data_IF_014004466243
#
_entry.id   IF_014004466243
#
_cell.length_a   1.000
_cell.length_b   1.000
_cell.length_c   1.000
_cell.angle_alpha   90.00
_cell.angle_beta   90.00
_cell.angle_gamma   90.00
#
_symmetry.space_group_name_H-M   'P 1'
#
loop_
_entity.id
_entity.type
_entity.pdbx_description
1 polymer ?
#
# COMPACT_ATOMS: atom_id res chain seq x y z
N UNK A 1 -30.71 -0.49 -5.65
CA UNK A 1 -29.33 -0.78 -4.72
C UNK A 1 -27.98 0.19 -5.39
N UNK A 2 -26.87 0.23 -4.94
CA UNK A 2 -26.25 1.45 -5.60
C UNK A 2 -24.53 0.78 -5.35
N UNK A 3 -24.16 0.28 -6.16
CA UNK A 3 -22.43 0.33 -5.56
C UNK A 3 -21.70 1.41 -5.83
N UNK A 4 -20.85 1.43 -4.35
CA UNK A 4 -19.87 2.70 -4.60
C UNK A 4 -18.20 2.36 -4.38
N UNK A 5 -17.51 2.82 -5.28
CA UNK A 5 -16.19 3.14 -5.05
C UNK A 5 -16.01 3.84 -4.23
N UNK A 6 -14.74 3.68 -3.07
CA UNK A 6 -14.62 4.01 -2.11
C UNK A 6 -12.96 4.50 -2.26
N UNK A 7 -12.50 5.67 -2.48
CA UNK A 7 -10.87 5.93 -2.25
C UNK A 7 -10.28 6.36 -1.01
N UNK A 8 -9.41 5.88 -0.38
CA UNK A 8 -9.04 5.87 1.47
C UNK A 8 -7.72 5.89 1.27
N UNK A 9 -6.95 6.50 2.38
CA UNK A 9 -5.42 6.75 2.97
C UNK A 9 -5.46 5.88 4.61
N UNK A 10 -4.22 5.01 4.63
CA UNK A 10 -4.65 5.01 6.06
C UNK A 10 -2.84 4.50 6.55
N UNK A 11 -2.93 5.22 7.88
CA UNK A 11 -1.46 4.47 9.15
C UNK A 11 -1.55 3.28 8.84
N UNK A 12 -0.81 2.47 8.46
CA UNK A 12 -1.35 0.56 8.20
C UNK A 12 -0.15 0.41 10.14
N UNK A 13 0.60 1.16 10.62
CA UNK A 13 0.84 0.76 12.28
C UNK A 13 -0.36 0.95 13.35
N UNK A 14 -1.39 1.78 12.97
CA UNK A 14 -2.49 1.77 13.65
C UNK A 14 -3.57 0.92 13.22
N UNK A 15 -3.42 -0.18 12.68
CA UNK A 15 -4.59 -0.89 11.89
C UNK A 15 -3.87 -2.99 11.98
N UNK A 16 -4.55 -3.85 12.20
CA UNK A 16 -4.38 -5.05 12.48
C UNK A 16 -4.33 -5.27 10.99
N UNK A 17 -3.92 -4.79 9.96
CA UNK A 17 -4.22 -5.15 8.32
C UNK A 17 -5.58 -4.26 8.15
N UNK A 18 -5.72 -4.74 6.68
CA UNK A 18 -6.81 -3.44 6.07
C UNK A 18 -7.79 -5.07 5.94
N UNK A 19 -7.94 -6.28 5.91
CA UNK A 19 -9.33 -7.24 5.62
C UNK A 19 -9.45 -7.89 7.35
N UNK A 20 -10.52 -7.65 7.29
CA UNK A 20 -10.56 -8.68 9.06
C UNK A 20 -10.03 -10.41 8.52
N UNK A 21 -9.97 -10.91 9.58
CA UNK A 21 -9.49 -12.61 9.45
C UNK A 21 -10.22 -13.02 10.47
N UNK A 22 -10.72 -14.45 10.48
CA UNK A 22 -11.57 -15.30 11.10
C UNK A 22 -11.16 -15.52 12.89
N UNK A 23 -9.67 -15.16 13.08
CA UNK A 23 -8.81 -15.75 14.22
C UNK A 23 -8.54 -14.39 14.56
N UNK A 24 -9.03 -13.73 15.80
CA UNK A 24 -7.93 -12.47 16.46
C UNK A 24 -7.30 -13.22 17.16
N UNK A 25 -5.75 -13.28 17.29
CA UNK A 25 -4.64 -13.22 18.10
C UNK A 25 -5.08 -12.53 19.61
N UNK A 26 -5.75 -13.01 20.41
CA UNK A 26 -6.11 -12.68 22.07
C UNK A 26 -5.14 -11.49 22.39
N UNK A 27 -3.71 -12.04 21.86
CA UNK A 27 -2.58 -11.06 22.30
C UNK A 27 -2.49 -9.84 22.02
N UNK A 28 -2.99 -9.12 20.99
CA UNK A 28 -3.14 -7.98 20.50
C UNK A 28 -4.44 -7.50 21.21
N UNK A 29 -3.99 -6.11 22.01
CA UNK A 29 -5.21 -5.24 22.40
C UNK A 29 -5.62 -5.23 21.55
N UNK A 30 -7.32 -4.80 21.02
CA UNK A 30 -7.93 -4.58 20.19
C UNK A 30 -7.24 -3.90 18.90
N UNK A 31 -6.73 -4.69 18.25
CA UNK A 31 -6.62 -3.24 16.70
C UNK A 31 -7.65 -3.67 15.72
N UNK A 32 -8.90 -2.64 15.38
CA UNK A 32 -9.61 -3.17 14.38
C UNK A 32 -8.66 -3.02 12.90
N UNK A 33 -9.25 -3.58 12.38
CA UNK A 33 -8.68 -3.69 10.34
C UNK A 33 -9.22 -2.47 9.88
N UNK A 34 -8.99 -2.17 8.79
CA UNK A 34 -9.37 -0.92 7.76
C UNK A 34 -11.12 -1.16 7.66
N UNK A 35 -10.87 -2.65 7.04
CA UNK A 35 -12.39 -2.97 6.80
C UNK A 35 -13.32 -2.84 7.55
N UNK A 36 -12.81 -3.06 9.07
CA UNK A 36 -13.54 -2.89 10.23
C UNK A 36 -14.33 -1.58 9.94
N UNK A 37 -13.49 -0.22 10.48
CA UNK A 37 -13.83 0.52 10.25
C UNK A 37 -14.79 1.34 9.68
N UNK A 38 -13.96 1.12 8.13
CA UNK A 38 -15.11 1.68 7.34
C UNK A 38 -16.49 0.86 7.16
N UNK A 39 -16.62 -0.24 7.87
CA UNK A 39 -18.10 -0.70 7.50
C UNK A 39 -19.15 -0.53 8.57
N UNK A 40 -18.28 0.04 10.00
CA UNK A 40 -19.05 0.39 11.13
C UNK A 40 -19.21 1.82 11.02
N UNK A 41 -18.57 2.34 10.10
CA UNK A 41 -18.90 4.17 9.24
C UNK A 41 -20.19 4.13 8.73
N UNK A 42 -20.01 2.96 7.66
CA UNK A 42 -20.75 3.05 6.60
C UNK A 42 -22.37 2.33 7.64
N UNK A 43 -22.32 2.44 8.82
CA UNK A 43 -23.71 2.13 9.45
C UNK A 43 -24.53 3.40 9.56
N UNK A 44 -24.18 4.97 9.91
CA UNK A 44 -24.03 5.87 10.14
C UNK A 44 -25.27 6.42 8.57
N UNK A 45 -24.88 5.87 7.97
CA UNK A 45 -25.41 5.84 6.67
C UNK A 45 -27.39 5.35 6.97
N UNK A 46 -27.51 4.21 8.10
CA UNK A 46 -28.86 3.93 8.09
C UNK A 46 -28.99 2.79 6.94
N UNK A 47 -28.31 2.57 6.10
CA UNK A 47 -28.72 1.43 4.60
C UNK A 47 -29.69 0.68 5.00
N UNK A 48 -30.77 0.53 4.09
CA UNK A 48 -31.55 -0.87 3.96
C UNK A 48 -30.67 -2.29 4.49
N UNK A 49 -29.33 -2.17 3.78
CA UNK A 49 -28.77 -3.14 4.14
C UNK A 49 -27.44 -3.16 4.90
N UNK A 50 -27.06 -4.45 5.15
CA UNK A 50 -26.06 -3.98 6.37
C UNK A 50 -24.56 -3.97 4.74
N UNK A 51 -23.58 -3.03 5.07
CA UNK A 51 -22.76 -2.62 4.01
C UNK A 51 -21.87 -3.52 4.44
N UNK A 52 -21.40 -4.17 3.65
CA UNK A 52 -20.38 -4.87 3.39
C UNK A 52 -18.92 -4.76 2.57
N UNK A 53 -18.15 -4.31 2.80
CA UNK A 53 -16.84 -3.46 2.07
C UNK A 53 -16.09 -4.45 1.40
N UNK A 54 -15.75 -4.89 0.04
CA UNK A 54 -14.86 -5.44 -0.55
C UNK A 54 -13.65 -4.73 -0.62
N UNK A 55 -12.28 -5.26 -0.29
CA UNK A 55 -10.74 -4.45 -1.18
C UNK A 55 -10.81 -4.85 -2.46
N UNK A 56 -9.76 -4.11 -2.93
CA UNK A 56 -9.21 -3.95 -4.22
C UNK A 56 -7.50 -4.60 -3.73
N UNK A 57 -6.72 -4.29 -2.88
CA UNK A 57 -6.10 -4.92 -2.28
C UNK A 57 -5.93 -5.37 -0.81
N UNK A 58 -5.23 -6.55 -0.40
CA UNK A 58 -4.90 -6.69 1.25
C UNK A 58 -3.72 -6.39 1.18
N UNK A 59 -3.44 -5.11 2.46
CA UNK A 59 -2.76 -5.33 3.06
C UNK A 59 -2.19 -5.62 4.35
N UNK A 60 -0.92 -6.22 4.61
CA UNK A 60 -0.53 -6.70 5.95
C UNK A 60 -0.69 -6.00 6.73
N UNK A 61 -0.58 -6.38 8.72
CA UNK A 61 -0.59 -5.17 9.66
C UNK A 61 0.80 -4.70 9.27
N UNK A 62 0.70 -2.93 9.63
CA UNK A 62 1.43 -1.98 9.73
C UNK A 62 1.81 -1.62 8.22
N UNK A 63 1.45 -2.15 7.32
CA UNK A 63 1.45 -1.63 5.74
C UNK A 63 0.82 -0.06 5.62
N UNK A 64 0.91 0.83 5.23
CA UNK A 64 0.61 2.05 4.98
C UNK A 64 -0.03 1.93 3.84
N UNK A 65 -0.89 2.93 3.59
CA UNK A 65 -1.51 3.42 2.27
C UNK A 65 -2.05 4.62 1.47
N UNK A 66 -1.24 5.40 0.78
CA UNK A 66 -1.20 6.28 0.29
C UNK A 66 -2.91 6.56 -0.51
N UNK A 67 -3.44 5.48 -1.16
CA UNK A 67 -4.32 5.50 -2.03
C UNK A 67 -5.26 4.11 -1.93
N UNK A 68 -5.40 3.47 -0.98
CA UNK A 68 -6.16 2.30 -1.95
C UNK A 68 -7.88 2.48 -2.33
N UNK A 69 -8.51 0.91 -2.75
CA UNK A 69 -9.52 1.40 -2.73
C UNK A 69 -10.52 -0.13 -2.13
N UNK A 70 -11.80 0.34 -2.33
CA UNK A 70 -12.85 -0.62 -1.89
C UNK A 70 -13.92 -0.88 -2.83
N UNK A 71 -14.92 -1.62 -2.65
CA UNK A 71 -16.63 -0.77 -2.91
C UNK A 71 -17.47 -1.63 -2.07
N UNK A 72 -18.72 -0.91 -2.18
CA UNK A 72 -19.55 -1.29 -1.25
C UNK A 72 -20.78 -0.84 -1.86
N UNK A 73 -21.79 -2.23 -1.78
CA UNK A 73 -23.03 -1.99 -1.92
C UNK A 73 -24.50 -1.24 -1.06
N UNK A 74 -25.16 -0.22 -1.33
CA UNK A 74 -26.17 0.11 -0.46
C UNK A 74 -27.22 0.59 -1.07
N UNK A 75 -28.31 0.64 -0.43
CA UNK A 75 -29.90 0.69 -0.15
C UNK A 75 -30.02 1.83 0.43
N UNK A 76 -30.55 2.96 -0.12
CA UNK A 76 -31.02 4.27 0.62
C UNK A 76 -31.88 4.09 1.54
N UNK A 77 -32.03 4.54 2.48
CA UNK A 77 -33.29 4.09 3.97
C UNK A 77 -34.64 4.82 3.21
N UNK A 78 -34.88 5.73 2.58
CA UNK A 78 -35.93 6.10 1.96
C UNK A 78 -36.18 5.89 0.44
N UNK A 79 -37.01 5.41 -0.30
CA UNK A 79 -36.78 4.72 -1.41
C UNK A 79 -36.67 5.11 -2.53
N UNK A 80 -36.54 4.77 -3.59
CA UNK A 80 -36.04 5.80 -4.76
C UNK A 80 -35.15 6.74 -4.47
N UNK A 81 -34.25 6.63 -3.98
CA UNK A 81 -33.32 7.52 -3.64
C UNK A 81 -32.15 6.58 -3.59
N UNK A 82 -30.89 7.21 -3.72
CA UNK A 82 -29.15 6.89 -3.65
C UNK A 82 -28.60 7.57 -2.45
N UNK A 83 -27.31 7.50 -2.02
CA UNK A 83 -26.15 8.11 -1.10
C UNK A 83 -25.87 8.99 -2.06
N UNK A 84 -25.68 10.26 -2.26
CA UNK A 84 -24.75 11.11 -2.54
C UNK A 84 -23.43 10.76 -1.86
N UNK A 85 -22.38 10.71 -3.16
CA UNK A 85 -21.09 10.47 -3.12
C UNK A 85 -20.32 10.70 -2.55
N UNK A 86 -20.72 12.47 -1.99
CA UNK A 86 -20.02 13.49 -1.18
C UNK A 86 -20.39 13.04 0.29
N UNK A 87 -21.56 13.18 -0.07
CA UNK A 87 -22.13 12.61 1.89
C UNK A 87 -21.74 11.17 2.09
N UNK A 88 -21.64 10.46 0.97
CA UNK A 88 -21.13 8.81 1.64
C UNK A 88 -19.47 9.12 2.64
N UNK A 89 -18.56 9.89 1.44
CA UNK A 89 -17.19 10.52 2.18
C UNK A 89 -17.22 11.16 3.89
N UNK A 90 -18.26 12.20 3.40
CA UNK A 90 -18.02 13.55 4.53
C UNK A 90 -18.71 12.66 5.84
N UNK A 91 -19.37 11.26 6.01
CA UNK A 91 -20.14 10.81 6.95
C UNK A 91 -19.02 9.79 7.49
N UNK A 92 -17.94 9.10 6.54
CA UNK A 92 -16.90 8.46 6.87
C UNK A 92 -15.76 8.61 7.42
N UNK A 93 -15.34 10.43 6.78
CA UNK A 93 -14.62 11.45 7.30
C UNK A 93 -14.66 11.22 8.95
N UNK A 94 -15.93 11.52 8.72
CA UNK A 94 -16.49 12.74 10.49
C UNK A 94 -16.60 11.20 11.06
N UNK A 95 -16.76 9.83 10.78
CA UNK A 95 -16.54 8.84 11.82
C UNK A 95 -15.49 8.50 12.24
N UNK A 96 -14.59 8.85 11.02
CA UNK A 96 -12.92 8.74 11.55
C UNK A 96 -12.26 9.64 12.21
N UNK A 97 -12.87 11.07 12.13
CA UNK A 97 -12.30 11.62 13.30
C UNK A 97 -13.00 11.54 14.84
N UNK A 98 -14.54 11.58 14.65
CA UNK A 98 -14.26 11.40 16.22
C UNK A 98 -14.64 10.03 16.68
N UNK A 99 -13.68 9.25 16.03
CA UNK A 99 -13.06 8.18 16.89
C UNK A 99 -11.38 7.71 16.98
N UNK A 100 -10.35 8.94 16.40
CA UNK A 100 -9.36 8.64 16.29
C UNK A 100 -8.79 7.72 15.21
N UNK A 101 -9.47 7.65 14.14
CA UNK A 101 -9.09 6.55 13.36
C UNK A 101 -7.97 7.05 12.11
N UNK A 102 -6.90 6.68 12.18
CA UNK A 102 -5.61 7.03 11.30
C UNK A 102 -6.19 6.80 9.13
N UNK A 103 -7.68 6.79 9.20
CA UNK A 103 -7.79 6.69 7.86
C UNK A 103 -8.69 7.41 7.40
N UNK A 104 -8.90 7.49 6.32
CA UNK A 104 -9.33 8.67 5.36
C UNK A 104 -9.79 8.35 3.67
N UNK A 105 -11.07 8.79 4.04
CA UNK A 105 -11.76 8.41 2.71
C UNK A 105 -11.45 9.67 2.02
N UNK A 106 -10.82 9.39 0.79
CA UNK A 106 -9.94 10.54 -0.25
C UNK A 106 -11.67 10.85 -0.91
N UNK A 107 -12.16 9.74 -1.57
CA UNK A 107 -13.08 9.83 -2.42
C UNK A 107 -14.32 8.98 -2.29
N UNK A 108 -15.24 8.90 -3.19
CA UNK A 108 -16.37 8.36 -3.30
C UNK A 108 -16.93 8.42 -5.03
N UNK A 109 -17.08 7.42 -5.18
CA UNK A 109 -17.87 7.37 -6.52
C UNK A 109 -19.16 6.53 -6.66
N UNK A 110 -20.02 6.56 -7.24
CA UNK A 110 -20.66 5.46 -8.05
C UNK A 110 -20.12 5.30 -9.24
N UNK A 111 -20.46 3.71 -8.98
CA UNK A 111 -19.64 3.04 -9.89
C UNK A 111 -21.08 1.60 -10.35
N UNK A 112 -20.35 1.45 -12.20
CA UNK A 112 -21.83 0.15 -12.25
C UNK A 112 -21.45 -1.25 -11.22
N UNK A 113 -22.68 -1.63 -11.76
CA UNK A 113 -22.98 -2.80 -10.68
C UNK A 113 -21.93 -3.74 -11.04
N UNK A 114 -21.68 -4.06 -12.18
CA UNK A 114 -20.30 -4.95 -13.11
C UNK A 114 -19.52 -5.02 -12.32
N UNK A 115 -19.21 -3.17 -11.98
CA UNK A 115 -17.69 -2.91 -11.19
C UNK A 115 -17.71 -3.70 -9.99
N UNK A 116 -16.06 -4.01 -10.08
CA UNK A 116 -14.83 -5.15 -8.80
C UNK A 116 -14.04 -4.44 -8.70
N UNK A 117 -13.40 -3.60 -7.53
CA UNK A 117 -12.19 -2.98 -7.48
C UNK A 117 -11.13 -3.66 -7.09
N UNK A 118 -11.17 -5.20 -7.12
CA UNK A 118 -10.19 -6.29 -6.75
C UNK A 118 -9.98 -6.81 -8.58
N UNK A 119 -11.04 -7.13 -8.99
CA UNK A 119 -11.06 -7.48 -10.70
C UNK A 119 -10.90 -6.95 -11.80
N UNK A 120 -11.02 -5.39 -11.36
CA UNK A 120 -11.04 -4.47 -12.50
C UNK A 120 -9.70 -3.55 -12.31
N UNK A 121 -9.10 -3.87 -10.91
CA UNK A 121 -7.63 -3.25 -10.70
C UNK A 121 -6.53 -3.31 -12.13
N UNK A 122 -6.34 -2.55 -12.93
CA UNK A 122 -5.42 -2.97 -14.02
C UNK A 122 -3.96 -3.34 -13.45
N UNK A 123 -3.67 -2.03 -12.01
CA UNK A 123 -1.87 -2.69 -11.90
C UNK A 123 -2.34 -1.95 -9.76
N UNK A 124 -1.07 -2.24 -9.58
CA UNK A 124 -1.45 -1.60 -8.18
C UNK A 124 0.69 -1.05 -8.25
N UNK A 125 0.29 0.27 -7.23
CA UNK A 125 2.17 0.22 -7.46
C UNK A 125 2.30 0.04 -5.80
N UNK A 126 2.71 0.28 -5.31
CA UNK A 126 3.99 0.09 -3.82
C UNK A 126 5.02 0.68 -3.80
N UNK A 127 5.37 1.52 -3.02
CA UNK A 127 6.87 2.27 -2.55
C UNK A 127 7.06 1.46 -1.20
N UNK A 128 8.36 1.10 -1.15
CA UNK A 128 9.27 1.29 -0.41
C UNK A 128 9.68 2.15 0.23
N UNK A 129 9.95 2.92 1.26
CA UNK A 129 11.00 3.76 1.84
C UNK A 129 12.09 3.21 2.44
N UNK A 130 13.12 3.60 2.51
CA UNK A 130 14.62 3.15 3.33
C UNK A 130 14.99 4.94 3.82
N UNK A 131 15.47 4.68 4.81
CA UNK A 131 16.72 5.46 5.29
C UNK A 131 18.32 4.81 5.30
N UNK A 132 19.20 4.90 4.55
CA UNK A 132 20.86 4.58 4.31
C UNK A 132 21.28 5.29 5.40
N UNK A 133 21.96 4.60 6.76
CA UNK A 133 22.85 5.70 7.55
C UNK A 133 24.26 5.51 7.28
N UNK A 134 24.82 6.48 6.67
CA UNK A 134 25.32 7.18 6.21
C UNK A 134 27.15 6.47 6.88
N UNK A 135 26.97 6.68 8.45
CA UNK A 135 27.94 6.42 9.56
C UNK A 135 27.27 6.26 10.41
N UNK A 136 28.22 5.08 11.08
CA UNK A 136 27.60 4.15 12.48
C UNK A 136 28.67 5.76 13.14
N UNK A 137 27.58 6.26 14.20
CA UNK A 137 28.31 6.80 14.92
C UNK A 137 28.69 6.30 16.43
N UNK A 138 28.63 5.46 16.46
CA UNK A 138 29.16 4.57 17.68
C UNK A 138 30.19 3.53 16.88
N UNK A 139 30.84 3.86 15.54
CA UNK A 139 32.30 3.58 15.33
C UNK A 139 33.09 3.70 15.78
N UNK A 140 34.28 3.01 15.78
CA UNK A 140 35.25 3.17 16.56
C UNK A 140 35.23 3.63 18.24
N UNK A 141 34.09 3.40 18.77
CA UNK A 141 33.94 3.60 20.03
C UNK A 141 34.62 2.25 21.27
N UNK A 142 34.91 2.23 22.15
CA UNK A 142 35.43 0.79 22.81
C UNK A 142 33.63 0.67 23.83
N UNK A 143 33.36 -0.79 23.93
CA UNK A 143 32.94 -1.06 24.44
C UNK A 143 32.08 -1.11 25.83
N UNK A 144 32.99 -0.19 26.67
CA UNK A 144 33.44 0.30 27.56
C UNK A 144 32.50 1.29 27.57
N UNK A 145 32.48 2.09 26.87
CA UNK A 145 31.95 3.45 26.70
C UNK A 145 30.59 3.02 26.22
N UNK A 146 30.13 2.59 25.14
CA UNK A 146 29.00 2.24 24.44
C UNK A 146 28.02 0.99 25.36
N UNK A 147 27.22 1.16 25.87
CA UNK A 147 26.39 0.18 26.67
C UNK A 147 25.92 -0.93 26.12
N UNK A 148 25.87 -2.01 26.72
CA UNK A 148 25.49 -3.55 25.38
C UNK A 148 24.31 -2.74 24.68
N UNK A 149 22.81 -2.50 25.06
CA UNK A 149 22.01 -2.38 24.15
C UNK A 149 21.44 -0.86 23.24
N UNK A 150 22.50 -0.05 23.79
CA UNK A 150 23.03 0.89 22.44
C UNK A 150 22.75 1.02 21.24
N UNK A 151 22.95 0.20 20.92
CA UNK A 151 23.29 -0.23 19.61
C UNK A 151 22.01 -0.28 18.42
N UNK A 152 20.77 -0.52 19.33
CA UNK A 152 19.32 -0.40 18.96
C UNK A 152 18.71 0.39 18.60
N UNK A 153 18.97 1.43 19.45
CA UNK A 153 18.57 2.91 19.27
C UNK A 153 19.04 3.41 18.58
N UNK A 154 17.89 3.98 17.18
CA UNK A 154 17.57 4.69 15.90
C UNK A 154 18.08 5.94 16.03
N UNK A 155 18.98 6.31 15.58
CA UNK A 155 19.15 8.10 15.02
C UNK A 155 17.45 8.49 14.13
N UNK A 156 16.27 7.67 13.71
CA UNK A 156 15.59 7.82 13.32
C UNK A 156 15.00 9.48 13.69
N UNK A 157 14.85 9.90 12.50
CA UNK A 157 14.24 11.34 12.67
C UNK A 157 12.29 11.08 12.96
N UNK A 158 12.24 11.61 14.07
CA UNK A 158 11.05 11.42 15.06
C UNK A 158 9.44 11.16 14.42
N UNK A 159 9.38 12.36 13.23
CA UNK A 159 8.36 11.98 11.65
C UNK A 159 8.40 10.78 10.69
N UNK A 160 9.78 10.26 11.02
CA UNK A 160 10.18 9.42 9.65
C UNK A 160 9.61 7.64 10.86
N UNK A 161 9.60 7.80 12.15
CA UNK A 161 9.27 6.86 13.01
C UNK A 161 7.92 6.06 12.64
N UNK A 162 8.11 4.76 12.07
CA UNK A 162 7.41 3.82 11.60
C UNK A 162 6.79 4.21 10.09
N UNK A 163 7.60 4.78 9.43
CA UNK A 163 7.66 4.96 7.63
C UNK A 163 8.63 5.24 6.99
N UNK A 164 9.18 4.40 7.58
CA UNK A 164 10.67 3.85 6.43
C UNK A 164 11.25 2.45 7.39
N UNK A 165 11.96 1.78 6.82
CA UNK A 165 12.90 0.90 7.14
C UNK A 165 14.58 2.14 6.68
N UNK A 166 15.42 1.48 8.15
CA UNK A 166 16.52 2.04 8.76
C UNK A 166 17.52 1.05 7.78
N UNK A 167 18.24 1.45 7.06
CA UNK A 167 19.49 0.12 6.55
C UNK A 167 21.10 0.84 6.99
N UNK A 168 21.53 0.09 7.80
CA UNK A 168 22.86 0.23 8.16
C UNK A 168 23.84 0.21 7.01
N UNK A 169 25.27 0.81 6.63
CA UNK A 169 26.42 0.55 6.15
C UNK A 169 27.08 -0.52 5.63
N UNK A 170 27.34 -1.49 4.86
CA UNK A 170 27.82 -0.78 3.94
C UNK A 170 26.31 -0.80 2.58
N UNK A 171 25.98 -0.35 1.55
CA UNK A 171 25.03 -0.18 1.21
C UNK A 171 25.52 0.52 -0.52
N UNK A 172 25.70 -0.65 -1.62
CA UNK A 172 25.95 -0.26 -3.09
C UNK A 172 24.60 -0.03 -3.74
N UNK A 173 24.57 0.75 -4.35
CA UNK A 173 22.73 1.31 -4.64
C UNK A 173 22.91 1.32 -6.51
N UNK A 174 24.09 0.83 -7.33
CA UNK A 174 24.46 0.37 -8.12
C UNK A 174 24.24 -1.19 -8.12
N UNK A 175 24.70 -1.93 -7.10
CA UNK A 175 24.09 -3.50 -7.35
C UNK A 175 22.41 -3.36 -6.35
N UNK A 176 22.37 -2.65 -5.95
CA UNK A 176 20.50 -2.41 -5.49
C UNK A 176 20.10 -2.36 -6.95
N UNK A 177 20.55 -1.52 -7.44
CA UNK A 177 19.39 -1.33 -9.03
C UNK A 177 19.62 -2.49 -9.75
N UNK A 178 20.56 -2.72 -10.30
CA UNK A 178 20.92 -4.25 -10.66
C UNK A 178 19.98 -5.48 -10.38
N UNK A 179 20.05 -5.22 -9.26
CA UNK A 179 19.06 -6.44 -8.29
C UNK A 179 17.43 -6.16 -8.69
N UNK A 180 17.10 -4.78 -8.27
CA UNK A 180 15.60 -4.70 -8.88
C UNK A 180 15.15 -4.95 -9.75
N UNK A 181 16.20 -4.79 -11.33
CA UNK A 181 16.20 -5.38 -12.60
C UNK A 181 15.77 -6.31 -12.78
N UNK A 182 16.21 -7.49 -12.31
CA UNK A 182 16.01 -9.36 -12.31
C UNK A 182 14.64 -9.31 -12.00
N UNK A 183 14.13 -8.20 -11.45
CA UNK A 183 12.28 -8.55 -11.04
C UNK A 183 11.70 -8.29 -12.19
N UNK A 184 11.79 -7.75 -13.16
CA UNK A 184 11.05 -6.59 -14.44
C UNK A 184 10.49 -8.18 -15.21
N UNK A 185 9.53 -8.02 -15.95
CA UNK A 185 8.72 -9.10 -16.70
C UNK A 185 8.32 -10.08 -15.97
N UNK A 186 7.62 -11.04 -16.47
CA UNK A 186 7.01 -12.38 -15.85
C UNK A 186 7.99 -13.04 -15.37
N UNK A 187 7.78 -13.30 -13.97
CA UNK A 187 8.09 -14.45 -13.14
C UNK A 187 7.33 -14.99 -12.33
N UNK A 188 7.59 -16.35 -12.01
CA UNK A 188 7.37 -16.94 -11.19
C UNK A 188 7.72 -16.78 -9.18
N UNK A 189 6.98 -16.00 -8.59
CA UNK A 189 7.45 -15.23 -7.48
C UNK A 189 7.02 -16.33 -6.06
N UNK A 190 7.17 -17.19 -6.31
CA UNK A 190 7.23 -18.43 -5.04
C UNK A 190 8.45 -18.25 -3.90
N UNK A 191 9.43 -17.88 -4.18
CA UNK A 191 10.31 -17.91 -3.58
C UNK A 191 10.67 -16.20 -2.66
N UNK A 192 9.84 -15.42 -3.29
CA UNK A 192 9.19 -14.48 -2.59
C UNK A 192 8.01 -13.98 -1.81
N UNK A 193 7.60 -15.27 -1.99
CA UNK A 193 5.95 -14.81 -1.02
C UNK A 193 5.88 -15.65 0.13
N UNK A 194 5.01 -15.40 1.15
CA UNK A 194 4.62 -15.99 2.53
C UNK A 194 4.08 -17.21 1.95
N UNK A 195 4.73 -18.60 2.87
CA UNK A 195 4.29 -19.60 2.58
C UNK A 195 2.59 -19.91 2.90
N UNK A 196 1.87 -20.49 1.77
CA UNK A 196 0.20 -20.59 2.15
C UNK A 196 0.30 -21.81 3.14
N UNK A 197 -1.04 -21.53 4.47
CA UNK A 197 -1.22 -22.47 5.08
C UNK A 197 -1.91 -23.50 4.16
N UNK A 198 -1.62 -25.32 4.53
CA UNK A 198 -1.48 -25.87 4.69
C UNK A 198 -2.97 -26.78 4.16
N UNK A 199 -3.89 -25.61 4.63
CA UNK A 199 -5.38 -26.12 4.26
C UNK A 199 -5.97 -24.87 3.31
N UNK A 200 -5.13 -24.18 2.57
CA UNK A 200 -5.59 -22.86 1.57
C UNK A 200 -6.43 -24.44 0.86
N UNK A 201 -7.05 -24.35 0.47
CA UNK A 201 -8.04 -24.92 -0.78
C UNK A 201 -7.90 -24.70 -2.19
N UNK A 202 -7.41 -23.81 -2.36
CA UNK A 202 -7.11 -23.21 -3.60
C UNK A 202 -5.23 -23.04 -4.00
N UNK A 203 -4.85 -23.41 -4.78
CA UNK A 203 -3.59 -23.34 -5.08
C UNK A 203 -3.24 -21.61 -5.69
N UNK A 204 -3.04 -21.03 -5.15
CA UNK A 204 -2.98 -19.39 -5.67
C UNK A 204 -2.05 -19.09 -6.80
N UNK A 205 -1.37 -19.02 -8.22
CA UNK A 205 -1.14 -18.35 -9.10
C UNK A 205 0.13 -17.55 -8.62
N UNK A 206 1.34 -18.10 -8.62
CA UNK A 206 2.25 -17.23 -8.35
C UNK A 206 2.87 -16.33 -8.94
N UNK A 207 2.38 -16.75 -10.17
CA UNK A 207 2.90 -16.07 -11.63
C UNK A 207 2.55 -14.46 -11.85
N UNK A 208 3.85 -13.32 -11.91
CA UNK A 208 3.36 -12.11 -11.65
C UNK A 208 4.18 -11.76 -12.91
N UNK A 209 3.28 -10.55 -13.61
CA UNK A 209 4.20 -9.52 -14.34
C UNK A 209 4.62 -8.36 -13.32
N UNK A 210 5.66 -8.02 -13.49
CA UNK A 210 6.09 -6.58 -12.87
C UNK A 210 6.54 -6.15 -14.22
N UNK A 211 5.77 -4.75 -13.94
CA UNK A 211 5.79 -3.43 -15.05
C UNK A 211 7.21 -2.97 -14.51
N UNK A 212 7.38 -2.69 -13.54
CA UNK A 212 7.97 -1.59 -12.45
C UNK A 212 8.76 -2.40 -11.41
N UNK A 213 10.13 -2.18 -11.07
CA UNK A 213 10.79 -2.87 -10.40
C UNK A 213 12.28 -1.51 -10.56
N UNK A 214 11.90 -0.42 -9.86
CA UNK A 214 13.09 0.56 -9.42
C UNK A 214 13.60 1.35 -8.24
N UNK A 215 14.88 1.60 -8.13
CA UNK A 215 15.18 2.24 -6.96
C UNK A 215 15.44 3.59 -6.75
N UNK A 216 14.80 4.83 -6.53
CA UNK A 216 15.53 6.10 -6.59
C UNK A 216 15.22 7.10 -5.55
N UNK A 217 16.47 8.06 -5.81
CA UNK A 217 16.21 8.74 -4.55
C UNK A 217 14.84 9.67 -3.56
N UNK A 218 14.70 9.22 -2.66
CA UNK A 218 13.32 9.94 -1.63
C UNK A 218 13.97 11.01 -0.96
N UNK A 219 12.83 11.60 -0.23
CA UNK A 219 13.39 12.86 0.67
C UNK A 219 12.92 12.60 2.04
N UNK A 220 13.41 12.93 3.02
CA UNK A 220 13.19 12.98 4.27
C UNK A 220 12.03 14.07 4.47
N UNK A 221 10.63 13.83 5.69
CA UNK A 221 10.24 14.65 6.12
C UNK A 221 10.51 15.94 6.21
N UNK A 222 10.31 17.00 5.82
CA UNK A 222 10.81 18.26 6.07
C UNK A 222 11.76 18.23 6.05
N UNK A 223 13.13 17.85 5.50
CA UNK A 223 14.12 17.36 5.53
C UNK A 223 15.12 18.97 5.17
N UNK A 224 14.39 19.63 4.51
CA UNK A 224 15.10 21.04 4.14
C UNK A 224 14.49 21.99 5.78
N UNK A 225 14.10 21.86 6.18
CA UNK A 225 13.41 22.37 7.94
C UNK A 225 14.65 21.87 8.90
N UNK A 226 14.99 20.58 8.83
CA UNK A 226 15.61 20.12 9.34
C UNK A 226 17.06 20.60 9.78
N UNK A 227 17.53 21.55 10.71
CA UNK A 227 18.92 22.11 11.15
C UNK A 227 20.23 21.41 11.24
N UNK A 228 19.49 19.87 11.50
CA UNK A 228 20.61 18.83 12.07
C UNK A 228 21.28 18.28 10.12
N UNK A 229 22.20 18.62 9.43
CA UNK A 229 22.55 18.06 8.62
C UNK A 229 21.97 16.14 8.98
N UNK A 230 20.88 15.86 8.19
CA UNK A 230 20.69 13.75 8.63
C UNK A 230 21.83 13.03 8.13
N UNK A 231 22.30 12.56 9.06
CA UNK A 231 23.37 11.14 8.89
C UNK A 231 22.62 10.27 8.24
N UNK A 232 21.95 10.44 6.88
CA UNK A 232 20.42 9.51 6.37
C UNK A 232 20.26 9.92 5.46
N UNK A 233 20.48 8.89 4.23
CA UNK A 233 20.15 9.58 3.39
C UNK A 233 18.66 8.20 2.65
N UNK A 234 17.59 9.22 1.87
CA UNK A 234 16.37 8.24 1.90
C UNK A 234 16.59 7.91 0.50
N UNK A 235 15.74 7.14 -0.09
CA UNK A 235 15.95 5.95 -0.95
C UNK A 235 14.44 5.14 -1.00
N UNK A 236 14.06 5.26 -1.90
CA UNK A 236 12.40 4.81 -2.54
C UNK A 236 11.77 3.90 -3.18
N UNK A 237 12.00 2.44 -3.17
CA UNK A 237 12.00 1.36 -3.67
C UNK A 237 10.16 1.31 -4.67
N UNK A 238 10.07 1.57 -6.09
CA UNK A 238 9.13 1.56 -6.39
C UNK A 238 8.70 0.14 -7.42
N UNK A 239 7.48 -0.56 -6.77
CA UNK A 239 7.17 -1.96 -7.73
C UNK A 239 5.84 -1.58 -8.26
N UNK A 240 5.36 -2.00 -9.29
CA UNK A 240 4.13 -2.43 -10.34
C UNK A 240 3.75 -3.30 -10.93
N UNK A 241 2.91 -3.89 -10.16
CA UNK A 241 2.05 -5.11 -11.11
C UNK A 241 0.68 -5.00 -11.35
N UNK A 242 0.08 -6.32 -11.91
CA UNK A 242 -1.13 -6.46 -11.85
C UNK A 242 -1.71 -6.81 -10.65
N UNK A 243 -0.80 -7.32 -9.72
CA UNK A 243 -1.08 -7.96 -8.22
C UNK A 243 0.29 -8.57 -7.63
N UNK A 244 0.29 -8.30 -6.50
CA UNK A 244 1.16 -9.14 -5.48
C UNK A 244 0.97 -10.28 -4.69
N UNK A 245 1.89 -10.88 -4.41
CA UNK A 245 1.65 -12.37 -3.47
C UNK A 245 1.64 -11.38 -2.29
N UNK A 246 0.62 -12.07 -1.08
CA UNK A 246 1.24 -11.67 0.59
C UNK A 246 3.05 -11.64 0.61
N UNK A 247 3.02 -10.51 1.58
CA UNK A 247 4.64 -10.58 1.52
C UNK A 247 5.52 -10.60 0.66
N UNK A 248 5.12 -10.76 -0.72
CA UNK A 248 6.29 -10.53 -2.18
C UNK A 248 7.09 -9.69 -1.76
N UNK A 249 6.62 -8.07 -1.55
CA UNK A 249 6.85 -6.68 -1.82
C UNK A 249 8.48 -6.88 -1.34
N UNK A 250 8.13 -7.12 0.37
CA UNK A 250 9.07 -7.05 1.38
C UNK A 250 10.07 -7.92 1.69
N UNK A 251 9.79 -9.41 0.75
CA UNK A 251 10.82 -9.73 0.67
C UNK A 251 12.02 -9.26 -0.64
N UNK A 252 10.88 -9.54 -1.81
CA UNK A 252 12.12 -8.32 -3.10
C UNK A 252 12.71 -7.45 -2.58
N UNK A 253 12.41 -6.17 -1.27
CA UNK A 253 12.96 -5.49 -0.98
C UNK A 253 14.04 -6.24 0.19
N UNK A 254 14.09 -7.06 1.02
CA UNK A 254 14.82 -7.82 1.86
C UNK A 254 16.01 -8.34 1.17
N UNK A 255 15.91 -8.72 -0.03
CA UNK A 255 16.90 -9.21 -1.53
C UNK A 255 17.54 -8.01 -1.67
N UNK A 256 16.98 -6.96 -2.01
CA UNK A 256 17.74 -6.16 -2.51
C UNK A 256 18.44 -5.40 -1.55
N UNK A 257 18.53 -5.15 -0.29
CA UNK A 257 19.10 -4.48 0.68
C UNK A 257 20.06 -5.75 0.82
N UNK A 258 19.71 -7.18 0.68
CA UNK A 258 20.92 -8.02 1.34
C UNK A 258 22.00 -7.69 0.25
N UNK A 259 21.66 -7.78 -1.32
CA UNK A 259 22.33 -7.54 -1.98
C UNK A 259 23.47 -6.61 -2.32
N UNK A 260 22.67 -5.16 -1.89
CA UNK A 260 23.11 -4.01 -1.56
C UNK A 260 24.20 -3.77 -0.60
N UNK A 261 23.95 -4.54 0.52
CA UNK A 261 25.02 -4.85 1.67
C UNK A 261 25.84 -6.28 1.40
N UNK A 262 26.10 -6.34 -0.10
CA UNK A 262 27.08 -7.70 -0.04
C UNK A 262 27.08 -9.15 0.05
N UNK A 263 25.80 -9.19 1.32
CA UNK A 263 25.59 -10.51 1.89
C UNK A 263 24.65 -11.74 0.86
N UNK A 264 24.73 -11.17 -0.42
CA UNK A 264 24.07 -11.44 -1.60
C UNK A 264 24.63 -11.48 -2.77
N UNK A 265 24.53 -12.03 -3.73
CA UNK A 265 24.87 -11.87 -5.17
C UNK A 265 24.12 -11.69 -6.06
N UNK A 266 23.99 -11.17 -7.20
CA UNK A 266 22.75 -11.05 -8.15
C UNK A 266 22.35 -13.13 -8.75
N UNK A 267 23.77 -13.44 -9.15
CA UNK A 267 23.53 -14.78 -9.03
C UNK A 267 22.50 -15.51 -8.62
N UNK A 268 22.51 -15.29 -7.15
CA UNK A 268 21.72 -15.87 -6.01
C UNK A 268 20.03 -15.73 -6.23
N UNK A 269 20.01 -14.32 -6.73
CA UNK A 269 18.50 -13.94 -6.72
C UNK A 269 18.57 -14.39 -8.07
N UNK A 270 19.31 -14.20 -8.86
CA UNK A 270 19.02 -14.72 -10.69
C UNK A 270 18.37 -16.73 -10.27
N UNK A 271 19.02 -17.43 -9.40
CA UNK A 271 18.94 -18.71 -8.60
C UNK A 271 17.41 -18.72 -8.26
N UNK A 272 16.69 -17.83 -6.81
CA UNK A 272 15.65 -17.63 -6.79
C UNK A 272 14.26 -17.49 -7.90
N UNK A 273 14.93 -16.91 -8.96
CA UNK A 273 13.74 -16.83 -9.48
C UNK A 273 13.96 -17.74 -10.76
N UNK A 274 14.82 -18.77 -10.95
CA UNK A 274 14.64 -19.84 -12.28
C UNK A 274 14.49 -20.86 -11.08
N UNK A 275 14.51 -21.43 -9.78
CA UNK A 275 14.11 -22.40 -9.09
C UNK A 275 13.01 -21.64 -7.93
N UNK A 276 11.58 -21.74 -8.55
CA UNK A 276 10.84 -21.17 -7.47
C UNK A 276 10.44 -21.94 -6.00
N UNK A 277 10.79 -21.82 -4.99
CA UNK A 277 10.63 -22.57 -3.84
C UNK A 277 10.81 -21.64 -2.60
N UNK A 278 10.17 -21.99 -2.04
CA UNK A 278 9.92 -21.42 -0.16
C UNK A 278 11.26 -21.38 0.31
N UNK A 279 11.63 -22.87 -0.35
CA UNK A 279 12.95 -22.99 0.68
C UNK A 279 14.81 -22.77 0.16
N UNK A 280 14.25 -22.12 -1.18
CA UNK A 280 15.03 -21.22 -2.13
C UNK A 280 15.73 -20.10 -1.00
N UNK A 281 14.67 -19.28 -0.82
CA UNK A 281 14.69 -18.40 0.24
C UNK A 281 15.16 -18.29 1.47
N UNK A 282 14.67 -19.15 2.29
CA UNK A 282 14.82 -19.36 3.65
C UNK A 282 16.16 -19.75 3.81
N UNK A 283 17.00 -20.84 2.94
CA UNK A 283 18.36 -20.87 2.59
C UNK A 283 19.22 -20.08 2.38
N UNK A 284 19.46 -18.68 2.18
CA UNK A 284 19.74 -17.65 1.69
C UNK A 284 19.85 -16.78 3.46
N UNK A 285 18.97 -17.25 4.20
CA UNK A 285 18.95 -16.77 5.51
C UNK A 285 18.32 -15.00 5.09
N UNK A 286 18.19 -14.28 4.17
CA UNK A 286 17.63 -13.19 3.88
C UNK A 286 16.23 -12.54 4.84
N UNK A 287 16.19 -11.67 5.72
CA UNK A 287 15.12 -11.20 6.27
C UNK A 287 13.94 -10.75 5.62
N UNK A 288 12.72 -10.58 5.78
CA UNK A 288 11.85 -9.73 4.92
C UNK A 288 11.98 -8.17 5.56
N UNK A 289 11.70 -6.96 4.50
CA UNK A 289 11.66 -5.61 5.07
C UNK A 289 10.36 -5.51 6.10
N UNK A 290 10.61 -4.50 6.70
CA UNK A 290 9.62 -4.40 7.42
C UNK A 290 8.57 -3.70 7.55
N UNK A 291 7.22 -4.18 7.72
CA UNK A 291 6.00 -3.61 7.24
C UNK A 291 5.61 -1.90 7.03
N UNK A 292 6.42 -1.22 7.81
CA UNK A 292 5.99 0.25 7.98
C UNK A 292 6.62 1.21 7.15
N UNK A 293 7.85 0.59 6.61
CA UNK A 293 7.90 0.84 5.15
C UNK A 293 7.95 0.81 4.07
N UNK A 294 6.56 0.38 3.96
CA UNK A 294 5.39 -0.52 3.14
C UNK A 294 4.28 0.46 2.49
N UNK A 295 4.27 0.96 1.49
CA UNK A 295 2.75 1.78 0.90
C UNK A 295 2.15 1.41 -0.19
N UNK A 296 1.11 1.43 -0.12
CA UNK A 296 0.17 0.96 -1.59
C UNK A 296 0.01 2.59 -1.94
N UNK A 297 0.82 2.98 -2.94
CA UNK A 297 0.81 4.22 -3.25
C UNK A 297 -0.88 4.32 -4.36
N UNK A 298 -1.12 3.44 -5.40
CA UNK A 298 -1.88 3.51 -6.17
C UNK A 298 -2.49 2.26 -6.72
N UNK A 299 -3.76 2.19 -7.04
CA UNK A 299 -4.71 1.14 -7.54
C UNK A 299 -5.14 1.69 -9.01
N UNK A 300 -4.58 1.26 -10.00
CA UNK A 300 -4.97 1.72 -11.56
C UNK A 300 -6.15 1.21 -12.06
N UNK A 301 -7.38 2.24 -12.40
CA UNK A 301 -8.45 1.06 -12.84
C UNK A 301 -8.21 1.61 -14.47
N UNK A 302 -9.56 0.65 -15.68
CA UNK A 302 -10.14 1.39 -16.87
C UNK A 302 -10.66 2.62 -16.17
N UNK A 303 -11.07 3.55 -17.41
CA UNK A 303 -11.90 4.67 -16.66
C UNK A 303 -13.68 3.91 -17.21
N UNK A 304 -13.48 3.10 -18.29
CA UNK A 304 -14.33 2.74 -19.26
C UNK A 304 -15.28 1.50 -17.84
N UNK A 305 -14.76 1.00 -16.93
CA UNK A 305 -15.03 0.22 -16.17
C UNK A 305 -15.47 1.12 -14.80
N UNK A 306 -15.16 2.43 -14.64
CA UNK A 306 -16.00 3.14 -13.88
C UNK A 306 -17.05 4.63 -14.55
N UNK A 307 -17.10 3.40 -16.03
CA UNK A 307 -18.60 4.95 -16.29
C UNK A 307 -19.53 4.32 -16.20
N UNK A 308 -20.55 5.42 -15.93
CA UNK A 308 -22.08 4.74 -15.51
C UNK A 308 -22.71 4.44 -16.89
N UNK A 309 -24.06 3.78 -17.10
CA UNK A 309 -24.71 3.83 -18.28
C UNK A 309 -25.71 5.04 -18.08
N UNK A 310 -25.75 6.17 -19.60
CA UNK A 310 -26.47 7.26 -19.54
C UNK A 310 -27.90 7.00 -18.92
N UNK A 311 -28.13 5.80 -18.58
CA UNK A 311 -29.62 5.47 -18.30
C UNK A 311 -29.58 5.24 -16.63
N UNK A 312 -28.58 5.05 -16.42
CA UNK A 312 -28.57 4.48 -15.17
C UNK A 312 -29.33 5.24 -13.53
N UNK A 313 -29.37 6.37 -13.95
CA UNK A 313 -30.09 6.70 -12.66
C UNK A 313 -31.50 6.67 -12.97
N UNK A 314 -31.89 6.91 -14.35
CA UNK A 314 -33.27 6.77 -14.65
C UNK A 314 -33.93 5.54 -14.14
N UNK A 315 -33.21 4.69 -14.37
CA UNK A 315 -33.32 2.95 -14.06
C UNK A 315 -33.22 2.46 -12.37
N UNK A 316 -33.00 3.81 -11.24
CA UNK A 316 -32.50 3.63 -9.96
C UNK A 316 -34.14 4.62 -9.71
N UNK A 317 -33.99 5.57 -9.83
CA UNK A 317 -35.06 6.95 -9.84
C UNK A 317 -36.10 6.96 -9.87
N UNK A 318 -36.92 5.88 -10.48
CA UNK A 318 -38.05 6.33 -10.92
C UNK A 318 -38.71 7.30 -11.53
N UNK A 319 -38.04 7.58 -12.64
CA UNK A 319 -38.78 9.36 -13.35
C UNK A 319 -38.84 10.33 -12.21
N UNK A 320 -38.63 10.96 -10.89
CA UNK A 320 -39.43 11.02 -10.11
C UNK A 320 -38.23 12.05 -9.11
N UNK A 321 -36.98 12.23 -9.79
CA UNK A 321 -35.89 12.86 -9.17
C UNK A 321 -35.00 13.90 -9.98
N UNK A 322 -35.24 14.64 -10.38
CA UNK A 322 -33.84 15.16 -11.01
C UNK A 322 -32.58 15.78 -9.97
N UNK A 323 -31.88 15.00 -10.47
CA UNK A 323 -30.27 15.17 -9.87
C UNK A 323 -29.25 15.40 -11.24
N UNK A 324 -28.96 16.27 -11.76
CA UNK A 324 -28.10 16.19 -12.87
C UNK A 324 -26.91 16.30 -12.34
N UNK A 325 -25.95 14.94 -12.61
CA UNK A 325 -24.30 14.53 -12.28
C UNK A 325 -23.89 15.12 -13.34
N UNK A 326 -22.67 15.14 -13.32
CA UNK A 326 -21.47 15.17 -14.05
C UNK A 326 -19.88 14.85 -13.03
N UNK A 327 -19.77 13.41 -13.50
CA UNK A 327 -18.62 12.74 -12.53
C UNK A 327 -17.49 13.61 -13.73
N UNK A 328 -16.64 14.11 -12.33
CA UNK A 328 -15.73 14.59 -13.02
C UNK A 328 -14.41 13.71 -12.82
N UNK A 329 -13.41 13.23 -13.98
CA UNK A 329 -12.17 12.39 -13.33
C UNK A 329 -11.04 13.27 -12.96
N UNK A 330 -11.06 13.14 -11.82
CA UNK A 330 -9.60 14.15 -10.54
C UNK A 330 -8.47 13.25 -11.15
N UNK A 331 -8.46 12.09 -11.01
CA UNK A 331 -7.23 11.16 -10.29
C UNK A 331 -5.83 10.64 -11.14
N UNK A 332 -6.59 10.75 -12.54
CA UNK A 332 -5.18 10.63 -13.30
C UNK A 332 -4.60 11.73 -13.55
N UNK A 333 -5.55 13.34 -13.50
CA UNK A 333 -4.84 14.56 -13.80
C UNK A 333 -4.10 15.05 -12.39
N UNK A 334 -4.44 14.41 -10.80
CA UNK A 334 -3.96 14.89 -9.96
C UNK A 334 -2.47 14.42 -9.85
N UNK A 335 -2.36 13.19 -10.35
CA UNK A 335 -1.18 12.19 -9.97
C UNK A 335 -0.24 12.70 -11.28
N UNK A 336 -1.08 13.11 -12.56
CA UNK A 336 0.20 13.43 -13.69
C UNK A 336 0.31 14.93 -13.69
N UNK A 337 -0.60 16.11 -13.11
CA UNK A 337 -0.54 17.34 -12.99
C UNK A 337 0.39 17.68 -12.33
N UNK A 338 1.06 16.63 -11.36
CA UNK A 338 1.89 16.31 -9.93
C UNK A 338 3.21 15.97 -10.53
N UNK A 339 3.25 15.13 -11.67
CA UNK A 339 4.53 14.34 -12.49
C UNK A 339 4.49 15.59 -13.63
N UNK A 340 3.99 16.27 -14.20
CA UNK A 340 4.30 16.94 -15.13
C UNK A 340 5.09 18.47 -14.67
N UNK A 341 4.52 18.88 -13.15
CA UNK A 341 5.12 19.86 -12.79
C UNK A 341 6.34 19.68 -12.06
N UNK A 342 7.26 18.31 -11.72
CA UNK A 342 8.14 18.01 -11.76
C UNK A 342 9.32 18.46 -12.79
N UNK A 343 8.82 17.57 -14.29
CA UNK A 343 9.56 17.57 -15.12
C UNK A 343 9.65 19.06 -15.87
N UNK A 344 9.10 20.00 -15.31
CA UNK A 344 9.08 21.88 -15.74
C UNK A 344 10.01 22.31 -15.07
N UNK A 345 10.63 21.80 -13.51
CA UNK A 345 11.46 22.47 -12.59
C UNK A 345 12.99 21.43 -12.85
N UNK A 346 12.70 20.77 -13.69
CA UNK A 346 14.59 20.33 -14.26
C UNK A 346 14.40 21.24 -15.63
N UNK A 347 14.21 22.23 -15.90
CA UNK A 347 14.39 22.18 -17.61
C UNK A 347 14.41 24.42 -17.44
N UNK A 348 14.46 24.74 -16.33
CA UNK A 348 14.04 26.15 -15.55
C UNK A 348 15.45 26.38 -15.57
#
# INVERSE_FOLDING_TARGET
MVRYLLLFSYVGTRFSGSQRQAAYDVKRIIVSTVQDVIEEGLLKLRSRTQPRVFLASRTDAGVHALCSAGHVDLVHFADNKYYHQDAVTYILNKHCEDNDHALRILRTLIVPDSFNCRFNAKSRTYVYRIAIQLVDPLAGLSKDVVPPYTRKASQTPLFETDRLAVVSPPFDIDAAKKACSLFLGTHNFTSFMKKPAADELFPRNPVRFMQVADLSPGTGFLGEHNPFKSNLEYWDFTFRSSGFLQRQVRRMVGTVIAVARGKLTLDQVQYMLDNPSHDSWMKMNVGHSEADGLYLKDIEYDEKDLQLPSDYFDVILNDRCSYTYKQRWVYGNLLNALSGRMEQLKTG
#
